data_IF_541634485953
#
_entry.id   IF_541634485953
#
_cell.length_a   1.000
_cell.length_b   1.000
_cell.length_c   1.000
_cell.angle_alpha   90.00
_cell.angle_beta   90.00
_cell.angle_gamma   90.00
#
_symmetry.space_group_name_H-M   'P 1'
#
loop_
_entity.id
_entity.type
_entity.pdbx_description
1 polymer ?
#
# COMPACT_ATOMS: atom_id res chain seq x y z
N UNK A 1 -4.76 24.46 1.64
CA UNK A 1 -3.82 24.22 1.63
C UNK A 1 -2.36 24.54 2.71
N UNK A 2 -1.62 24.38 3.69
CA UNK A 2 -0.82 24.63 4.19
C UNK A 2 0.51 24.68 3.54
N UNK A 3 1.46 25.28 3.84
CA UNK A 3 3.06 24.75 3.33
C UNK A 3 3.10 23.74 4.25
N UNK A 4 4.42 23.19 3.22
CA UNK A 4 4.78 21.88 3.52
C UNK A 4 6.10 22.01 4.29
N UNK A 5 5.99 21.23 5.00
CA UNK A 5 7.78 21.35 6.58
C UNK A 5 8.92 21.96 5.55
N UNK A 6 10.20 22.40 6.06
CA UNK A 6 11.39 21.61 5.32
C UNK A 6 11.69 20.36 5.69
N UNK A 7 12.67 20.17 4.83
CA UNK A 7 13.33 18.76 5.10
C UNK A 7 14.23 18.64 6.75
N UNK A 8 13.90 17.87 7.04
CA UNK A 8 14.44 17.53 8.38
C UNK A 8 16.22 16.88 8.30
N UNK A 9 16.43 17.52 9.31
CA UNK A 9 17.96 16.98 9.18
C UNK A 9 18.37 15.75 9.45
N UNK A 10 19.04 15.66 8.04
CA UNK A 10 19.57 13.97 7.83
C UNK A 10 20.37 13.22 8.99
N UNK A 11 21.15 14.60 9.80
CA UNK A 11 22.19 13.43 10.98
C UNK A 11 21.12 13.37 11.96
N UNK A 12 19.85 14.04 12.20
CA UNK A 12 18.62 13.55 13.02
C UNK A 12 18.49 12.08 12.61
N UNK A 13 17.89 12.26 11.02
CA UNK A 13 17.16 10.82 10.60
C UNK A 13 18.24 9.69 10.83
N UNK A 14 19.48 9.77 10.79
CA UNK A 14 20.11 8.43 10.66
C UNK A 14 20.59 8.39 12.22
N UNK A 15 20.76 9.42 12.89
CA UNK A 15 20.89 9.06 14.55
C UNK A 15 19.80 7.95 15.14
N UNK A 16 18.54 8.25 14.56
CA UNK A 16 16.95 7.37 14.66
C UNK A 16 17.13 6.25 13.84
N UNK A 17 17.85 6.05 12.84
CA UNK A 17 17.70 4.76 12.09
C UNK A 17 18.96 4.06 12.92
N UNK A 18 18.77 3.04 13.62
CA UNK A 18 19.82 1.94 14.52
C UNK A 18 19.88 0.81 13.57
N UNK A 19 20.61 0.11 14.30
CA UNK A 19 20.79 -1.54 14.13
C UNK A 19 19.55 -2.25 14.38
N UNK A 20 18.97 -2.01 15.46
CA UNK A 20 17.67 -2.88 16.19
C UNK A 20 16.98 -2.30 15.43
N UNK A 21 16.41 -1.30 14.53
CA UNK A 21 15.45 -0.85 13.68
C UNK A 21 15.73 -1.96 12.25
N UNK A 22 17.03 -2.04 11.95
CA UNK A 22 17.27 -2.13 10.10
C UNK A 22 16.48 -3.99 10.30
N UNK A 23 15.48 -3.93 9.50
CA UNK A 23 14.62 -4.56 8.98
C UNK A 23 15.48 -5.81 7.80
N UNK A 24 16.30 -5.44 7.07
CA UNK A 24 16.83 -5.87 5.97
C UNK A 24 17.63 -5.15 5.25
N UNK A 25 18.57 -5.45 4.31
CA UNK A 25 18.95 -4.88 3.11
C UNK A 25 17.76 -5.22 2.21
N UNK A 26 17.90 -4.59 0.69
CA UNK A 26 17.59 -4.89 0.00
C UNK A 26 18.31 -5.69 -1.28
N UNK A 27 17.08 -6.29 -1.82
CA UNK A 27 18.36 -7.28 -2.83
C UNK A 27 18.29 -6.81 -4.35
N UNK A 28 18.30 -5.28 -4.24
CA UNK A 28 19.13 -4.33 -5.38
C UNK A 28 19.57 -3.00 -4.94
N UNK A 29 20.23 -2.14 -5.28
CA UNK A 29 20.42 -1.06 -4.97
C UNK A 29 21.11 -1.10 -3.69
N UNK A 30 21.30 -1.71 -3.06
CA UNK A 30 22.22 -1.53 -1.59
C UNK A 30 21.56 -0.60 -0.68
N UNK A 31 20.25 -0.30 -0.39
CA UNK A 31 19.62 0.07 0.53
C UNK A 31 19.00 -0.74 1.49
N UNK A 32 18.44 -0.27 2.33
CA UNK A 32 18.18 -0.63 3.62
C UNK A 32 16.96 -0.21 3.76
N UNK A 33 16.49 -1.29 4.82
CA UNK A 33 15.07 -1.41 5.37
C UNK A 33 14.67 -1.51 6.74
N UNK A 34 13.99 -0.10 7.45
CA UNK A 34 14.14 -0.15 8.40
C UNK A 34 12.60 0.03 8.73
N UNK A 35 12.15 -0.76 10.12
CA UNK A 35 10.89 -0.39 10.10
C UNK A 35 10.78 0.64 12.06
N UNK A 36 10.03 1.51 11.95
CA UNK A 36 10.01 2.49 13.14
C UNK A 36 8.74 3.34 13.38
N UNK A 37 8.66 3.44 14.63
CA UNK A 37 7.38 4.19 15.29
C UNK A 37 7.43 5.30 15.40
N UNK A 38 6.21 6.29 15.36
CA UNK A 38 6.74 8.05 15.61
C UNK A 38 7.18 7.64 17.32
N UNK A 39 6.83 7.06 17.95
CA UNK A 39 7.36 7.41 19.38
C UNK A 39 8.79 7.11 19.75
N UNK A 40 9.56 5.86 18.49
CA UNK A 40 10.75 5.80 19.16
C UNK A 40 11.86 6.67 17.56
N UNK A 41 11.34 6.80 16.57
CA UNK A 41 11.71 8.14 15.09
C UNK A 41 10.98 8.98 15.47
N UNK A 42 11.00 9.90 16.33
CA UNK A 42 10.20 11.08 15.98
C UNK A 42 10.43 12.37 14.67
N UNK A 43 12.18 11.83 14.20
CA UNK A 43 12.30 13.06 13.39
C UNK A 43 12.48 11.95 12.23
N UNK A 44 12.44 10.80 12.13
CA UNK A 44 12.27 10.16 10.84
C UNK A 44 10.73 9.90 10.83
N UNK A 45 9.49 10.19 11.54
CA UNK A 45 8.35 10.26 11.55
C UNK A 45 7.88 11.65 10.68
N UNK A 46 8.71 12.33 11.29
CA UNK A 46 8.30 13.75 10.65
C UNK A 46 8.65 13.95 9.39
N UNK A 47 9.98 13.45 8.74
CA UNK A 47 10.45 13.60 7.27
C UNK A 47 9.84 12.46 6.49
N UNK A 48 8.90 10.95 7.02
CA UNK A 48 8.14 10.42 6.21
C UNK A 48 6.86 11.19 5.66
N UNK A 49 5.99 11.84 6.96
CA UNK A 49 4.85 12.94 6.80
C UNK A 49 5.11 13.56 5.84
N UNK A 50 6.32 14.02 5.78
CA UNK A 50 6.49 15.28 5.18
C UNK A 50 6.98 14.75 3.24
N UNK A 51 7.23 13.75 3.47
CA UNK A 51 7.34 12.97 1.53
C UNK A 51 6.22 12.54 1.69
N UNK A 52 5.03 11.87 1.97
CA UNK A 52 4.25 11.53 1.77
C UNK A 52 2.96 12.68 0.79
N UNK A 53 3.11 13.92 2.19
CA UNK A 53 1.95 14.75 1.71
C UNK A 53 3.04 15.30 0.73
N UNK A 54 4.21 15.83 0.11
CA UNK A 54 4.69 15.82 -1.46
C UNK A 54 3.90 14.77 -2.35
N UNK A 55 4.10 13.64 -2.41
CA UNK A 55 4.06 13.02 -3.47
C UNK A 55 2.46 12.57 -3.43
N UNK A 56 1.66 12.88 -2.22
CA UNK A 56 0.32 12.46 -2.49
C UNK A 56 -0.61 13.86 -3.02
N UNK A 57 -0.30 15.34 -2.62
CA UNK A 57 -0.49 16.65 -3.65
C UNK A 57 -0.46 16.54 -4.47
N UNK A 58 0.84 16.24 -5.11
CA UNK A 58 1.29 16.05 -6.45
C UNK A 58 0.37 15.31 -7.37
N UNK A 59 -0.40 14.36 -6.96
CA UNK A 59 -1.56 13.69 -7.58
C UNK A 59 -2.94 14.30 -7.23
N UNK A 60 -2.69 15.45 -6.45
CA UNK A 60 -4.41 15.49 -6.21
C UNK A 60 -4.90 15.38 -5.15
N UNK A 61 -4.24 14.39 -4.26
CA UNK A 61 -4.54 13.58 -2.71
C UNK A 61 -3.94 14.40 -1.31
N UNK A 62 -3.65 14.11 -0.87
CA UNK A 62 -2.91 14.33 0.58
C UNK A 62 -3.72 14.78 1.70
N UNK A 63 -3.15 15.61 2.59
CA UNK A 63 -3.89 15.90 3.66
C UNK A 63 -4.56 17.25 3.53
N UNK A 64 -3.52 18.07 2.89
CA UNK A 64 -3.53 19.64 3.19
C UNK A 64 -2.38 19.97 4.25
N UNK A 65 -2.22 19.56 5.49
CA UNK A 65 -1.63 19.58 6.30
C UNK A 65 -0.16 19.88 5.95
N UNK A 66 0.78 20.45 6.87
CA UNK A 66 2.12 20.55 6.69
C UNK A 66 2.81 19.30 6.57
N UNK A 67 2.40 18.05 7.06
CA UNK A 67 2.84 16.75 7.31
C UNK A 67 1.67 15.75 6.81
N UNK A 68 1.75 14.83 6.17
CA UNK A 68 0.78 12.93 6.46
C UNK A 68 1.02 12.66 7.44
N UNK A 69 0.90 13.70 8.79
CA UNK A 69 0.91 12.17 10.13
C UNK A 69 -0.85 12.10 10.58
N UNK A 70 -1.31 11.14 10.65
CA UNK A 70 -2.67 10.80 11.36
C UNK A 70 -3.14 10.42 12.76
N UNK A 71 -3.76 10.17 13.66
CA UNK A 71 -3.93 9.41 14.82
C UNK A 71 -3.25 8.09 14.91
N UNK A 72 -3.54 7.73 13.84
CA UNK A 72 -2.97 5.76 13.74
C UNK A 72 -1.25 5.73 13.59
N UNK A 73 -0.81 6.69 13.40
CA UNK A 73 0.98 7.09 13.38
C UNK A 73 1.40 7.08 14.78
N UNK A 74 0.17 7.77 15.48
CA UNK A 74 1.01 8.74 16.79
C UNK A 74 0.20 7.99 18.01
N UNK A 75 -1.02 6.92 18.15
CA UNK A 75 -1.63 6.59 19.10
C UNK A 75 -0.68 5.61 20.02
N UNK A 76 -1.08 5.35 21.13
CA UNK A 76 -0.54 4.23 21.67
C UNK A 76 0.10 3.38 21.49
N UNK A 77 -0.96 2.39 20.24
CA UNK A 77 -0.54 0.87 19.17
C UNK A 77 -0.26 1.55 18.16
N UNK A 78 0.54 2.59 17.80
CA UNK A 78 0.96 3.06 16.41
C UNK A 78 0.91 2.14 15.54
N UNK A 79 0.50 2.60 14.42
CA UNK A 79 1.18 1.62 13.03
C UNK A 79 2.63 2.06 12.64
N UNK A 80 3.13 0.66 12.76
CA UNK A 80 5.03 1.08 12.14
C UNK A 80 4.93 1.37 10.93
N UNK A 81 6.11 1.87 10.55
CA UNK A 81 6.44 2.35 9.44
C UNK A 81 7.71 1.56 8.62
N UNK A 82 7.26 0.90 7.35
CA UNK A 82 8.25 0.09 7.01
C UNK A 82 8.89 1.24 5.65
N UNK A 83 10.22 1.62 6.06
CA UNK A 83 10.84 2.41 5.23
C UNK A 83 12.08 2.16 4.43
N UNK A 84 12.08 2.37 3.62
CA UNK A 84 13.44 2.08 2.33
C UNK A 84 14.26 3.20 2.13
N UNK A 85 15.75 3.19 2.87
CA UNK A 85 16.49 4.14 3.04
C UNK A 85 18.01 3.92 2.48
N UNK A 86 18.19 5.03 1.86
CA UNK A 86 19.38 4.97 1.06
C UNK A 86 21.01 5.56 1.57
N UNK A 87 21.27 4.38 2.42
CA UNK A 87 22.31 5.12 3.22
C UNK A 87 23.90 5.86 2.36
N UNK A 88 24.35 5.63 0.70
CA UNK A 88 24.60 6.93 0.54
C UNK A 88 24.54 8.34 0.16
N UNK A 89 23.33 8.34 0.11
CA UNK A 89 22.42 9.70 -0.06
C UNK A 89 22.00 10.13 1.40
N UNK A 90 21.79 9.17 2.10
CA UNK A 90 21.34 9.55 3.71
C UNK A 90 19.69 9.89 3.44
N UNK A 91 18.51 9.19 2.83
CA UNK A 91 17.68 9.78 2.22
C UNK A 91 16.34 8.80 2.24
N UNK A 92 15.60 8.71 2.60
CA UNK A 92 14.20 7.87 2.77
C UNK A 92 13.48 8.10 1.07
N UNK A 93 13.73 6.62 0.53
CA UNK A 93 12.96 6.57 -1.29
C UNK A 93 11.64 6.31 -1.16
N UNK A 94 11.25 5.50 0.02
CA UNK A 94 9.66 5.29 0.21
C UNK A 94 9.07 4.86 1.39
N UNK A 95 7.95 4.05 1.65
CA UNK A 95 7.42 3.47 2.33
C UNK A 95 6.38 3.07 2.36
N UNK A 96 5.42 2.41 3.40
CA UNK A 96 4.45 1.91 3.74
C UNK A 96 4.36 2.06 5.22
N UNK A 97 3.15 2.33 6.25
CA UNK A 97 2.66 2.10 7.18
C UNK A 97 2.18 0.82 7.60
N UNK A 98 2.26 -0.17 8.38
CA UNK A 98 1.49 -0.94 8.68
C UNK A 98 1.16 -1.96 9.74
N UNK A 99 -0.52 -2.34 10.03
CA UNK A 99 -0.16 -3.06 11.45
C UNK A 99 -0.59 -4.38 11.44
N UNK A 100 -0.50 -5.16 11.93
CA UNK A 100 -0.24 -6.83 12.47
C UNK A 100 -2.10 -7.13 12.62
N UNK A 101 -3.16 -7.61 12.34
CA UNK A 101 -3.93 -7.34 12.42
C UNK A 101 -4.24 -8.25 13.95
N UNK A 102 -3.61 -9.50 14.70
CA UNK A 102 -3.29 -9.62 15.55
C UNK A 102 -2.90 -8.54 17.37
N UNK A 103 -2.61 -7.25 16.39
CA UNK A 103 -2.54 -5.84 17.58
C UNK A 103 -3.46 -5.11 17.28
N UNK A 104 -4.45 -5.28 15.78
CA UNK A 104 -5.93 -4.23 16.08
C UNK A 104 -6.93 -4.53 17.79
N UNK A 105 -7.07 -3.36 17.78
CA UNK A 105 -8.24 -3.17 18.67
C UNK A 105 -9.63 -3.19 18.30
N UNK A 106 -10.48 -3.81 19.15
CA UNK A 106 -11.93 -3.53 18.38
C UNK A 106 -12.64 -2.76 19.22
N UNK A 107 -13.18 -1.86 18.96
CA UNK A 107 -14.37 -0.52 19.55
C UNK A 107 -15.13 -1.28 20.63
N UNK A 108 -16.31 -0.40 21.26
CA UNK A 108 -16.85 -0.59 21.60
C UNK A 108 -18.21 -1.59 21.25
N UNK A 109 -18.07 -1.80 20.19
CA UNK A 109 -19.33 -2.21 18.92
C UNK A 109 -18.57 -3.50 18.37
N UNK A 110 -17.43 -4.19 18.91
CA UNK A 110 -16.80 -4.97 18.23
C UNK A 110 -15.92 -4.82 16.87
N UNK A 111 -16.30 -3.41 16.80
CA UNK A 111 -15.63 -2.95 14.88
C UNK A 111 -13.85 -3.17 15.04
N UNK A 112 -13.29 -3.14 14.24
CA UNK A 112 -11.84 -2.99 14.12
C UNK A 112 -11.37 -1.69 14.35
N UNK A 113 -10.75 -1.57 15.04
CA UNK A 113 -9.57 0.58 14.84
C UNK A 113 -8.42 0.19 13.96
N UNK A 114 -9.07 0.37 12.77
CA UNK A 114 -7.96 0.28 11.69
C UNK A 114 -8.15 1.93 10.93
N UNK A 115 -7.21 1.94 10.03
CA UNK A 115 -6.98 3.02 9.41
C UNK A 115 -7.91 3.50 7.99
N UNK A 116 -8.34 2.14 7.88
CA UNK A 116 -9.64 1.94 6.97
C UNK A 116 -10.90 2.25 7.52
N UNK A 117 -11.17 1.59 8.76
CA UNK A 117 -12.59 1.44 9.52
C UNK A 117 -13.23 2.50 9.07
N UNK A 118 -13.03 4.18 8.36
CA UNK A 118 -13.96 5.23 8.03
C UNK A 118 -14.63 4.82 6.74
N UNK A 119 -13.94 3.71 5.78
CA UNK A 119 -13.90 3.89 4.34
C UNK A 119 -14.94 2.14 4.54
N UNK A 120 -14.68 1.37 5.12
CA UNK A 120 -14.74 -0.19 4.63
C UNK A 120 -15.67 -0.45 6.13
N UNK A 121 -16.61 -1.33 5.93
CA UNK A 121 -17.46 -1.82 6.70
C UNK A 121 -16.92 -3.49 6.94
N UNK A 122 -16.71 -4.32 8.01
CA UNK A 122 -15.95 -5.35 7.99
C UNK A 122 -16.90 -6.65 8.90
N UNK A 123 -16.97 -7.60 7.87
CA UNK A 123 -18.30 -8.40 7.94
C UNK A 123 -17.40 -9.51 9.24
N UNK A 124 -18.13 -10.06 10.10
CA UNK A 124 -17.93 -10.99 11.50
C UNK A 124 -17.05 -12.20 10.96
N UNK A 125 -16.94 -12.54 9.74
CA UNK A 125 -16.72 -13.41 8.98
C UNK A 125 -14.87 -12.99 9.09
N UNK A 126 -14.38 -11.95 8.49
CA UNK A 126 -13.47 -11.00 8.16
C UNK A 126 -12.86 -10.79 9.64
N UNK A 127 -13.55 -10.28 10.75
CA UNK A 127 -12.65 -10.15 11.93
C UNK A 127 -12.77 -10.99 12.65
N UNK A 128 -13.51 -12.07 12.78
CA UNK A 128 -12.47 -13.51 13.02
C UNK A 128 -11.86 -14.70 12.46
N UNK A 129 -11.75 -14.84 11.29
CA UNK A 129 -11.24 -15.78 10.42
C UNK A 129 -9.87 -15.16 9.52
N UNK A 130 -9.99 -14.11 9.26
CA UNK A 130 -8.80 -13.10 8.41
C UNK A 130 -8.07 -11.91 9.36
N UNK A 131 -8.95 -11.19 9.86
CA UNK A 131 -8.13 -10.24 10.75
C UNK A 131 -6.97 -10.67 11.40
N UNK A 132 -6.90 -11.78 12.25
CA UNK A 132 -5.93 -11.80 13.17
C UNK A 132 -4.60 -12.60 12.23
N UNK A 133 -4.83 -12.44 11.24
CA UNK A 133 -3.69 -13.34 10.17
C UNK A 133 -3.28 -12.46 8.99
N UNK A 134 -3.78 -11.08 9.61
CA UNK A 134 -3.49 -9.81 8.46
C UNK A 134 -2.74 -8.88 8.97
N UNK A 135 -2.10 -8.78 7.81
CA UNK A 135 -1.32 -7.20 8.05
C UNK A 135 -2.22 -6.25 6.96
N UNK A 136 -2.87 -5.17 7.36
CA UNK A 136 -2.96 -3.82 7.05
C UNK A 136 -1.81 -3.01 6.65
N UNK A 137 -1.70 -3.04 5.32
CA UNK A 137 -1.03 -1.64 4.33
C UNK A 137 -1.56 -0.59 4.02
N UNK A 138 -0.85 0.81 4.89
CA UNK A 138 -1.17 2.06 4.05
C UNK A 138 -0.39 2.89 3.53
N UNK A 139 -0.75 3.95 3.33
CA UNK A 139 -0.08 4.95 3.41
C UNK A 139 1.29 4.89 2.17
N UNK A 140 1.31 4.03 0.82
CA UNK A 140 2.52 3.74 0.27
C UNK A 140 2.62 4.93 -0.39
N UNK A 141 3.89 5.11 -0.47
CA UNK A 141 4.59 6.07 -1.35
C UNK A 141 5.80 5.76 -1.87
N UNK A 142 6.14 6.47 -2.71
CA UNK A 142 7.58 6.68 -3.30
C UNK A 142 8.03 8.16 -3.49
N UNK A 143 9.12 8.57 -2.52
CA UNK A 143 9.33 10.05 -2.88
C UNK A 143 9.37 10.71 -4.42
N UNK A 144 8.61 11.68 -4.31
CA UNK A 144 8.49 12.26 -5.88
C UNK A 144 9.72 12.15 -6.80
N UNK A 145 10.94 12.40 -6.34
CA UNK A 145 12.08 12.45 -7.13
C UNK A 145 12.41 11.07 -7.82
N UNK A 146 11.79 10.02 -7.40
CA UNK A 146 12.44 8.81 -7.23
C UNK A 146 11.25 8.28 -8.08
N UNK A 147 10.19 8.95 -8.36
CA UNK A 147 8.94 8.44 -9.24
C UNK A 147 9.89 7.84 -10.86
N UNK A 148 9.47 7.36 -11.45
CA UNK A 148 10.10 6.71 -12.97
C UNK A 148 9.66 7.90 -13.58
N UNK A 149 8.61 8.34 -13.39
CA UNK A 149 8.10 9.54 -14.41
C UNK A 149 8.39 10.81 -14.96
N UNK A 150 9.59 11.18 -13.77
CA UNK A 150 10.57 12.13 -13.82
C UNK A 150 11.32 12.12 -13.89
N UNK A 151 12.42 11.65 -13.46
CA UNK A 151 13.40 11.68 -13.41
C UNK A 151 14.66 11.25 -14.89
N UNK A 152 14.06 10.50 -15.40
CA UNK A 152 14.66 9.88 -16.58
C UNK A 152 15.58 8.72 -15.96
N UNK A 153 15.52 8.85 -14.34
CA UNK A 153 16.69 8.05 -13.62
C UNK A 153 16.32 6.88 -13.55
N UNK A 154 17.41 5.60 -13.64
CA UNK A 154 17.06 3.99 -13.24
C UNK A 154 16.67 3.98 -11.97
N UNK A 155 17.29 5.16 -10.89
CA UNK A 155 17.35 5.05 -9.63
C UNK A 155 15.53 5.14 -8.57
N UNK A 156 14.77 5.21 -9.51
CA UNK A 156 13.32 5.12 -8.95
C UNK A 156 13.02 3.51 -9.09
N UNK A 157 12.95 3.18 -10.34
CA UNK A 157 12.83 1.55 -10.59
C UNK A 157 12.73 0.39 -10.10
N UNK A 158 13.74 0.53 -9.12
CA UNK A 158 13.68 -0.44 -7.71
C UNK A 158 13.07 0.37 -6.09
N UNK A 159 12.79 1.23 -6.03
CA UNK A 159 12.04 1.85 -4.79
C UNK A 159 10.71 0.77 -4.67
N UNK A 160 9.83 0.72 -5.38
CA UNK A 160 8.76 -0.03 -5.65
C UNK A 160 9.15 -1.46 -5.07
N UNK A 161 10.07 -2.08 -6.01
CA UNK A 161 10.58 -3.64 -5.73
C UNK A 161 11.23 -3.89 -4.22
N UNK A 162 12.48 -2.60 -3.86
CA UNK A 162 12.29 -2.77 -2.75
C UNK A 162 11.35 -2.88 -1.40
N UNK A 163 10.56 -1.83 -1.70
CA UNK A 163 9.26 -1.77 -0.82
C UNK A 163 8.69 -3.62 -0.61
N UNK A 164 8.60 -3.79 -1.40
CA UNK A 164 8.42 -5.70 -1.70
C UNK A 164 9.26 -6.62 -1.04
N UNK A 165 10.53 -6.14 -1.07
CA UNK A 165 11.41 -6.93 -0.30
C UNK A 165 11.30 -7.05 1.14
N UNK A 166 10.71 -5.47 2.11
CA UNK A 166 10.65 -5.45 3.00
C UNK A 166 9.02 -6.13 3.16
N UNK A 167 8.41 -6.14 2.95
CA UNK A 167 6.61 -6.98 2.86
C UNK A 167 7.14 -8.44 3.05
N UNK A 168 7.78 -9.19 1.71
CA UNK A 168 8.13 -10.27 2.03
C UNK A 168 9.05 -10.75 3.21
N UNK A 169 9.97 -9.96 3.88
CA UNK A 169 10.23 -10.37 5.15
C UNK A 169 9.19 -10.33 5.82
N UNK A 170 8.51 -9.52 6.38
CA UNK A 170 7.72 -9.55 7.26
C UNK A 170 6.77 -11.08 7.45
N UNK A 171 6.54 -11.80 6.28
CA UNK A 171 6.14 -12.51 6.16
C UNK A 171 7.04 -14.05 6.49
N UNK A 172 8.06 -13.79 6.40
CA UNK A 172 9.43 -15.23 7.16
C UNK A 172 9.44 -14.47 8.55
N UNK A 173 9.22 -13.54 8.82
CA UNK A 173 9.78 -13.50 10.35
C UNK A 173 8.34 -14.17 11.21
N UNK A 174 6.75 -13.72 10.53
CA UNK A 174 6.42 -14.22 11.17
C UNK A 174 4.83 -14.32 10.59
N UNK A 175 5.28 -16.18 10.26
CA UNK A 175 4.69 -17.58 9.45
C UNK A 175 3.40 -17.32 9.89
N UNK A 176 2.80 -16.68 10.77
CA UNK A 176 1.31 -16.74 11.14
C UNK A 176 0.57 -16.46 10.20
N UNK A 177 1.01 -14.98 9.54
CA UNK A 177 0.22 -13.93 8.51
C UNK A 177 0.33 -14.90 7.09
N UNK A 178 -0.71 -14.69 6.81
CA UNK A 178 -1.70 -14.95 5.70
C UNK A 178 -2.25 -13.88 4.57
N UNK A 179 -2.64 -13.25 5.12
CA UNK A 179 -3.04 -11.80 4.25
C UNK A 179 -2.01 -10.46 4.28
N UNK A 180 -2.07 -9.88 3.00
CA UNK A 180 -2.19 -8.31 3.00
C UNK A 180 -3.29 -8.07 2.56
N UNK A 181 -3.66 -6.91 3.47
CA UNK A 181 -5.25 -5.72 2.95
C UNK A 181 -4.62 -4.69 3.24
N UNK A 182 -4.92 -3.96 2.17
CA UNK A 182 -4.78 -2.17 2.08
C UNK A 182 -6.27 -1.90 1.09
N UNK A 183 -5.60 -0.98 0.56
CA UNK A 183 -6.20 -0.15 -0.23
C UNK A 183 -5.49 0.72 -1.36
N UNK A 184 -6.43 0.63 -2.44
CA UNK A 184 -5.26 1.09 -3.93
C UNK A 184 -6.07 2.49 -4.19
N UNK A 185 -5.22 3.71 -4.50
CA UNK A 185 -5.89 4.72 -4.40
C UNK A 185 -5.85 5.17 -6.42
N UNK A 186 -7.15 5.65 -6.82
CA UNK A 186 -7.06 5.83 -7.67
C UNK A 186 -7.54 8.33 -7.73
N UNK A 187 -6.67 8.88 -8.34
CA UNK A 187 -6.83 10.24 -7.52
C UNK A 187 -8.24 10.56 -9.33
N UNK A 188 -8.77 11.86 -8.41
CA UNK A 188 -9.84 12.22 -9.69
C UNK A 188 -9.64 13.33 -10.26
N UNK A 189 -8.39 12.95 -11.01
CA UNK A 189 -7.46 13.82 -12.07
C UNK A 189 -7.41 12.63 -12.91
N UNK A 190 -7.54 11.41 -13.12
CA UNK A 190 -7.81 10.44 -13.79
C UNK A 190 -9.02 10.43 -14.71
N UNK A 191 -8.79 10.01 -15.94
CA UNK A 191 -9.97 10.28 -16.95
C UNK A 191 -10.76 8.48 -16.18
N UNK A 192 -11.96 9.41 -15.88
CA UNK A 192 -13.58 8.65 -15.51
C UNK A 192 -13.50 7.32 -16.25
N UNK A 193 -13.72 7.44 -17.63
CA UNK A 193 -13.82 6.24 -18.38
C UNK A 193 -13.07 4.90 -18.12
N UNK A 194 -11.35 5.55 -18.32
CA UNK A 194 -10.58 4.69 -18.22
C UNK A 194 -10.60 4.22 -16.88
N UNK A 195 -10.87 5.01 -15.61
CA UNK A 195 -11.46 4.58 -13.99
C UNK A 195 -12.45 3.89 -14.38
N UNK A 196 -13.24 3.51 -14.56
CA UNK A 196 -14.73 3.16 -15.07
C UNK A 196 -14.27 1.56 -15.44
N UNK A 197 -13.84 1.29 -16.42
CA UNK A 197 -12.95 -0.06 -16.84
C UNK A 197 -12.39 -0.75 -16.29
N UNK A 198 -11.29 0.11 -15.68
CA UNK A 198 -10.05 -0.59 -14.56
C UNK A 198 -11.13 -1.10 -13.55
N UNK A 199 -12.02 -0.27 -12.86
CA UNK A 199 -13.29 -0.61 -11.56
C UNK A 199 -14.01 -1.80 -12.13
N UNK A 200 -14.45 -2.00 -13.32
CA UNK A 200 -14.99 -2.93 -14.00
C UNK A 200 -14.45 -4.57 -13.89
N UNK A 201 -13.01 -4.28 -14.78
CA UNK A 201 -12.01 -5.16 -14.76
C UNK A 201 -11.53 -5.54 -13.64
N UNK A 202 -11.53 -5.03 -12.46
CA UNK A 202 -10.93 -6.07 -10.94
C UNK A 202 -12.05 -6.21 -10.17
N UNK A 203 -13.33 -5.87 -10.52
CA UNK A 203 -14.46 -6.48 -9.95
C UNK A 203 -15.04 -7.79 -10.66
N UNK A 204 -14.87 -7.79 -12.03
CA UNK A 204 -14.77 -9.04 -13.03
C UNK A 204 -13.82 -10.51 -12.44
N UNK A 205 -12.86 -10.24 -12.21
CA UNK A 205 -11.69 -10.84 -12.21
C UNK A 205 -11.57 -11.17 -11.02
N UNK A 206 -11.80 -10.50 -10.02
CA UNK A 206 -11.19 -10.51 -8.39
C UNK A 206 -12.39 -9.94 -7.75
N UNK A 207 -13.99 -10.32 -7.92
CA UNK A 207 -14.62 -9.85 -6.50
C UNK A 207 -15.33 -10.87 -5.61
N UNK A 208 -14.91 -10.07 -4.40
CA UNK A 208 -15.32 -10.82 -3.05
C UNK A 208 -16.46 -11.37 -2.86
N UNK A 209 -17.01 -12.68 -3.40
CA UNK A 209 -18.15 -13.26 -3.21
C UNK A 209 -18.06 -13.50 -1.93
N UNK A 210 -18.00 -13.85 -0.79
CA UNK A 210 -17.60 -13.86 0.31
C UNK A 210 -18.42 -12.57 1.04
N UNK A 211 -18.18 -11.81 0.68
CA UNK A 211 -18.74 -10.01 1.25
C UNK A 211 -18.09 -9.31 2.65
N UNK A 212 -16.61 -9.94 2.42
CA UNK A 212 -16.07 -10.09 3.27
C UNK A 212 -15.48 -8.79 4.17
N UNK A 213 -15.07 -7.72 3.36
CA UNK A 213 -15.26 -6.30 3.27
C UNK A 213 -16.86 -5.54 2.59
N UNK A 214 -17.02 -4.43 2.92
CA UNK A 214 -17.82 -3.54 1.91
C UNK A 214 -17.66 -2.05 2.44
N UNK A 215 -17.31 -1.34 1.07
CA UNK A 215 -17.46 -0.14 1.27
C UNK A 215 -18.56 0.77 1.71
N UNK A 216 -18.40 1.55 3.02
CA UNK A 216 -19.44 2.27 3.56
C UNK A 216 -20.33 3.29 3.00
N UNK A 217 -19.75 3.93 1.91
CA UNK A 217 -19.95 5.04 0.66
C UNK A 217 -19.64 4.17 -0.59
N UNK A 218 -20.21 3.03 -1.64
CA UNK A 218 -20.07 2.72 -2.39
C UNK A 218 -19.70 4.02 -3.30
N UNK A 219 -18.80 3.83 -4.36
CA UNK A 219 -18.59 4.75 -5.57
C UNK A 219 -19.75 4.39 -6.49
N UNK A 220 -20.54 5.29 -6.58
CA UNK A 220 -21.54 5.16 -8.31
C UNK A 220 -20.90 5.45 -9.36
N UNK A 221 -20.54 4.39 -10.57
CA UNK A 221 -19.51 4.64 -11.63
C UNK A 221 -20.22 5.21 -12.62
N UNK A 222 -21.52 5.58 -12.73
CA UNK A 222 -22.52 5.49 -14.24
C UNK A 222 -21.84 4.57 -15.69
N UNK A 223 -21.13 3.35 -15.18
CA UNK A 223 -20.77 2.54 -15.83
C UNK A 223 -21.52 2.29 -16.84
N UNK A 224 -21.73 2.02 -18.16
CA UNK A 224 -22.33 1.16 -19.21
C UNK A 224 -22.22 -0.28 -19.38
N UNK A 225 -22.84 -1.23 -18.22
CA UNK A 225 -22.33 -2.34 -18.01
C UNK A 225 -22.45 -3.23 -19.52
N UNK A 226 -23.68 -2.56 -20.14
CA UNK A 226 -23.51 -3.89 -21.27
C UNK A 226 -22.33 -3.16 -22.70
N UNK A 227 -21.38 -2.15 -22.99
CA UNK A 227 -20.37 -1.78 -22.97
C UNK A 227 -19.17 -2.87 -22.84
N UNK A 228 -19.45 -2.94 -21.60
CA UNK A 228 -17.92 -3.06 -20.33
C UNK A 228 -18.00 -4.60 -20.42
N UNK A 229 -19.18 -5.50 -20.84
CA UNK A 229 -19.41 -6.97 -21.29
C UNK A 229 -19.08 -7.35 -23.20
N UNK A 230 -19.31 -6.13 -23.71
CA UNK A 230 -18.71 -6.71 -24.94
C UNK A 230 -17.40 -6.63 -25.04
N UNK A 231 -16.59 -5.29 -24.18
CA UNK A 231 -15.31 -4.88 -23.88
C UNK A 231 -14.35 -6.12 -23.61
N UNK A 232 -15.00 -6.56 -22.12
CA UNK A 232 -14.07 -7.53 -21.75
C UNK A 232 -14.92 -8.89 -21.43
N UNK A 233 -15.63 -9.49 -23.05
CA UNK A 233 -16.06 -11.26 -23.00
C UNK A 233 -15.59 -11.78 -23.14
N UNK A 234 -13.78 -12.12 -23.17
CA UNK A 234 -12.99 -13.48 -23.07
C UNK A 234 -13.11 -14.28 -21.18
N UNK A 235 -13.11 -15.28 -21.98
CA UNK A 235 -13.02 -16.12 -20.65
C UNK A 235 -12.11 -16.14 -19.74
N UNK A 236 -10.61 -15.59 -19.82
CA UNK A 236 -9.52 -15.38 -19.09
C UNK A 236 -9.01 -13.82 -19.00
N UNK A 237 -8.51 -13.91 -17.63
CA UNK A 237 -7.67 -12.60 -17.35
C UNK A 237 -6.63 -12.04 -18.54
N UNK A 238 -5.51 -13.09 -18.95
CA UNK A 238 -5.22 -12.55 -19.75
C UNK A 238 -5.30 -11.38 -21.51
N UNK A 239 -6.45 -11.83 -21.37
CA UNK A 239 -7.02 -11.39 -23.10
C UNK A 239 -7.76 -10.20 -22.46
N UNK A 240 -8.79 -10.34 -21.10
CA UNK A 240 -9.15 -9.05 -20.99
C UNK A 240 -8.02 -7.71 -20.25
N UNK A 241 -7.29 -8.30 -19.63
CA UNK A 241 -6.17 -7.26 -19.47
C UNK A 241 -5.72 -6.77 -20.59
N UNK A 242 -5.08 -7.53 -22.15
CA UNK A 242 -5.16 -6.78 -23.45
C UNK A 242 -5.85 -5.87 -23.27
N UNK A 243 -6.97 -5.96 -23.50
CA UNK A 243 -7.89 -5.54 -23.73
C UNK A 243 -8.05 -3.84 -22.69
N UNK A 244 -8.33 -3.97 -21.74
CA UNK A 244 -8.02 -3.31 -20.91
C UNK A 244 -6.85 -2.17 -20.96
N UNK A 245 -5.57 -2.75 -21.14
CA UNK A 245 -4.93 -1.84 -21.80
C UNK A 245 -4.65 -1.22 -22.72
N UNK A 246 -5.48 -1.25 -23.79
CA UNK A 246 -5.70 -1.22 -24.90
C UNK A 246 -6.63 -0.05 -24.73
N UNK A 247 -7.84 -0.31 -24.34
CA UNK A 247 -8.39 0.51 -24.29
C UNK A 247 -8.14 2.03 -23.25
N UNK A 248 -7.27 1.95 -22.28
CA UNK A 248 -7.35 2.90 -21.41
C UNK A 248 -6.03 3.71 -21.97
N UNK A 249 -4.82 3.25 -23.17
CA UNK A 249 -3.84 4.00 -23.42
C UNK A 249 -4.62 4.80 -24.69
N UNK A 250 -5.91 4.45 -25.23
CA UNK A 250 -7.16 5.80 -25.95
C UNK A 250 -6.78 6.79 -25.45
N UNK A 251 -6.55 6.67 -23.76
CA UNK A 251 -7.18 8.64 -23.44
C UNK A 251 -5.47 8.77 -23.10
N UNK A 252 -4.45 8.51 -23.42
CA UNK A 252 -3.08 8.96 -23.37
C UNK A 252 -2.88 8.25 -21.46
N UNK A 253 -3.28 7.99 -21.45
CA UNK A 253 -3.08 6.80 -19.89
C UNK A 253 -2.59 5.71 -19.95
N UNK A 254 -2.07 5.42 -18.75
CA UNK A 254 -2.10 3.51 -18.70
C UNK A 254 -3.15 3.51 -17.05
N UNK A 255 -3.02 1.88 -17.27
CA UNK A 255 -3.35 1.51 -15.61
C UNK A 255 -2.59 1.71 -14.56
N UNK A 256 -2.85 2.24 -13.42
CA UNK A 256 -2.01 3.02 -12.54
C UNK A 256 -0.66 2.03 -12.26
N UNK A 257 -0.03 2.08 -11.77
CA UNK A 257 1.31 1.61 -11.79
C UNK A 257 1.67 0.12 -10.54
N UNK A 258 0.59 0.85 -9.25
CA UNK A 258 0.23 0.01 -8.27
C UNK A 258 -0.67 -0.83 -8.64
N UNK A 259 -1.81 -0.45 -9.07
CA UNK A 259 -2.95 -1.60 -9.73
C UNK A 259 -2.77 -2.57 -10.21
N UNK A 260 -1.24 -2.47 -11.44
CA UNK A 260 -0.99 -3.26 -12.21
C UNK A 260 -0.32 -3.97 -11.24
N UNK A 261 0.86 -3.70 -10.60
CA UNK A 261 1.65 -4.94 -9.27
C UNK A 261 0.53 -5.38 -8.75
N UNK A 262 -0.24 -5.13 -8.19
CA UNK A 262 -1.55 -5.82 -7.43
C UNK A 262 -1.79 -7.23 -8.22
N UNK A 263 -1.99 -6.68 -9.37
CA UNK A 263 -2.85 -7.66 -9.97
C UNK A 263 -2.00 -8.76 -10.47
N UNK A 264 -0.44 -8.51 -10.90
CA UNK A 264 0.48 -9.30 -11.53
C UNK A 264 0.84 -9.67 -10.27
N UNK A 265 0.59 -9.68 -8.78
CA UNK A 265 1.16 -10.35 -7.22
C UNK A 265 0.49 -11.69 -7.28
N UNK A 266 -0.69 -11.42 -7.72
CA UNK A 266 -1.63 -12.90 -7.32
C UNK A 266 -2.58 -12.96 -8.37
N UNK A 267 -3.07 -14.09 -8.83
CA UNK A 267 -4.31 -14.05 -9.60
C UNK A 267 -5.74 -14.40 -8.63
N UNK A 268 -5.37 -14.04 -7.75
CA UNK A 268 -6.79 -14.77 -6.50
C UNK A 268 -6.96 -13.63 -5.46
N UNK A 269 -6.18 -12.31 -6.07
CA UNK A 269 -6.60 -11.05 -5.01
C UNK A 269 -7.96 -11.25 -5.09
N UNK A 270 -8.35 -10.63 -3.80
CA UNK A 270 -10.04 -10.03 -3.63
C UNK A 270 -10.11 -8.71 -3.93
N UNK A 271 -10.74 -8.16 -4.60
CA UNK A 271 -11.58 -6.65 -4.11
C UNK A 271 -13.07 -6.73 -3.70
N UNK A 272 -12.79 -5.27 -3.13
CA UNK A 272 -14.14 -5.52 -1.96
C UNK A 272 -15.29 -4.25 -2.59
N UNK A 273 -14.98 -3.84 -3.58
CA UNK A 273 -15.33 -2.56 -4.29
C UNK A 273 -14.45 -0.79 -3.77
N UNK A 274 -15.06 0.49 -4.32
CA UNK A 274 -14.28 1.42 -4.04
C UNK A 274 -15.43 2.34 -3.39
N UNK A 275 -14.54 3.39 -2.46
CA UNK A 275 -15.47 4.77 -1.49
C UNK A 275 -14.66 5.97 -2.28
N UNK A 276 -15.11 6.79 -1.89
CA UNK A 276 -14.57 8.04 -2.07
C UNK A 276 -13.77 8.70 -0.39
N UNK A 277 -12.69 9.15 -0.28
CA UNK A 277 -12.16 9.15 0.84
C UNK A 277 -12.37 10.78 0.68
N UNK A 278 -12.99 11.21 1.68
CA UNK A 278 -13.52 13.08 1.46
C UNK A 278 -11.92 13.37 2.28
N UNK A 279 -11.42 12.65 3.13
CA UNK A 279 -9.96 13.51 4.14
C UNK A 279 -8.94 13.59 3.67
N UNK A 280 -9.20 13.04 2.56
CA UNK A 280 -7.50 12.47 1.78
C UNK A 280 -7.65 12.93 0.11
N UNK A 281 -8.61 14.21 -0.30
CA UNK A 281 -8.66 15.11 -1.25
C UNK A 281 -9.70 14.61 -1.91
N UNK A 282 -10.75 13.97 -1.80
CA UNK A 282 -11.22 12.94 -2.85
C UNK A 282 -11.27 12.02 -3.29
N UNK A 283 -10.00 11.77 -3.21
CA UNK A 283 -10.07 10.17 -3.73
C UNK A 283 -10.42 9.14 -3.80
N UNK A 284 -10.88 8.21 -5.07
CA UNK A 284 -11.40 6.58 -5.28
C UNK A 284 -10.18 5.75 -4.22
N UNK A 285 -11.06 5.24 -3.26
CA UNK A 285 -10.13 4.22 -3.18
C UNK A 285 -10.71 2.91 -2.79
N UNK A 286 -9.91 1.92 -3.70
CA UNK A 286 -10.34 0.25 -3.69
C UNK A 286 -9.70 -0.55 -2.36
N UNK A 287 -10.41 -0.98 -2.13
CA UNK A 287 -9.84 -2.12 -0.83
C UNK A 287 -9.64 -3.95 -1.97
N UNK A 288 -8.27 -3.99 -1.20
CA UNK A 288 -7.65 -5.02 -1.78
C UNK A 288 -7.42 -6.27 -0.55
N UNK A 289 -7.48 -7.48 -0.78
CA UNK A 289 -6.53 -8.60 -0.11
C UNK A 289 -6.07 -9.45 -0.67
N UNK A 290 -4.51 -9.83 -0.32
CA UNK A 290 -3.69 -10.75 -0.97
C UNK A 290 -3.82 -11.95 -0.04
N UNK A 291 -3.49 -13.11 -0.58
CA UNK A 291 -3.84 -14.52 0.41
C UNK A 291 -1.98 -14.85 -0.17
N UNK A 292 -0.96 -14.32 0.88
CA UNK A 292 0.61 -14.70 0.53
C UNK A 292 0.87 -15.85 0.03
N UNK A 293 0.20 -16.91 0.39
CA UNK A 293 0.46 -18.31 -0.21
C UNK A 293 0.22 -18.42 -1.52
N UNK A 294 -0.77 -17.86 -2.16
CA UNK A 294 -1.00 -17.48 -3.25
C UNK A 294 -0.70 -16.23 -4.43
N UNK A 295 0.66 -15.73 -4.03
CA UNK A 295 1.48 -15.06 -4.85
C UNK A 295 2.42 -15.85 -6.04
N UNK A 296 2.73 -14.82 -6.86
CA UNK A 296 3.25 -15.89 -7.66
C UNK A 296 4.95 -16.30 -7.38
N UNK A 297 4.76 -17.45 -7.79
CA UNK A 297 5.88 -18.12 -7.39
C UNK A 297 7.36 -17.25 -7.59
N UNK A 298 7.51 -16.70 -8.82
CA UNK A 298 8.55 -15.74 -9.40
C UNK A 298 9.01 -14.81 -8.57
N UNK A 299 7.47 -14.28 -7.99
CA UNK A 299 7.32 -12.89 -6.80
C UNK A 299 7.72 -13.21 -5.71
N UNK A 300 7.39 -14.83 -5.14
CA UNK A 300 8.06 -15.23 -3.75
C UNK A 300 9.79 -15.69 -4.07
N UNK A 301 9.76 -15.72 -4.73
CA UNK A 301 11.36 -16.45 -5.00
C UNK A 301 12.39 -14.74 -4.77
N UNK A 302 11.62 -14.44 -5.21
CA UNK A 302 11.84 -13.21 -5.58
C UNK A 302 12.08 -11.60 -3.83
N UNK A 303 10.82 -12.32 -3.51
CA UNK A 303 10.54 -10.61 -1.90
C UNK A 303 10.81 -11.90 -1.01
N UNK A 304 10.25 -13.21 -0.92
CA UNK A 304 10.57 -13.99 0.16
C UNK A 304 11.36 -14.94 0.24
N UNK A 305 11.63 -15.67 -0.17
CA UNK A 305 12.88 -16.68 -0.41
C UNK A 305 14.26 -16.10 -0.55
N UNK A 306 14.85 -14.46 -0.63
CA UNK A 306 16.14 -14.27 -0.52
C UNK A 306 16.14 -13.69 0.48
N UNK A 307 15.11 -13.62 1.72
CA UNK A 307 15.11 -13.21 3.32
C UNK A 307 15.39 -14.25 4.28
N UNK A 308 16.48 -14.00 4.64
CA UNK A 308 16.62 -14.94 5.70
C UNK A 308 16.81 -14.81 7.10
N UNK A 309 15.85 -15.94 7.73
CA UNK A 309 15.49 -15.10 9.42
C UNK A 309 16.82 -14.65 10.23
N UNK A 310 18.10 -15.27 10.32
CA UNK A 310 19.06 -15.21 10.51
C UNK A 310 19.48 -13.37 10.36
N UNK A 311 18.91 -12.86 9.71
CA UNK A 311 18.89 -11.48 8.89
C UNK A 311 18.73 -10.17 10.05
N UNK A 312 17.42 -10.74 10.25
CA UNK A 312 16.26 -10.16 11.55
C UNK A 312 16.74 -10.81 13.08
N UNK A 313 17.15 -10.23 13.60
CA UNK A 313 17.94 -10.01 15.37
C UNK A 313 16.37 -9.36 15.74
N UNK A 314 15.59 -9.21 15.27
CA UNK A 314 14.28 -8.17 15.92
C UNK A 314 13.14 -8.24 15.86
N UNK A 315 12.66 -9.65 15.95
CA UNK A 315 10.69 -9.65 15.38
C UNK A 315 9.83 -9.24 16.20
N UNK A 316 10.49 -8.35 17.31
CA UNK A 316 9.46 -7.41 17.83
C UNK A 316 9.15 -6.09 17.00
N UNK A 317 9.78 -6.06 16.24
CA UNK A 317 10.25 -5.13 15.21
C UNK A 317 8.45 -5.13 14.54
N UNK A 318 7.71 -6.29 14.27
CA UNK A 318 7.09 -6.27 13.39
C UNK A 318 5.81 -6.65 14.04
N UNK A 319 5.75 -7.05 15.62
CA UNK A 319 4.44 -7.02 16.62
C UNK A 319 5.11 -6.68 18.03
N UNK A 320 4.00 -6.20 18.82
CA UNK A 320 3.99 -6.00 19.98
C UNK A 320 4.21 -7.55 20.57
N UNK A 321 4.97 -7.57 21.58
CA UNK A 321 5.38 -8.75 22.33
C UNK A 321 4.50 -8.67 23.89
#
# INVERSE_FOLDING_TARGET
MQDIIQPVDRSLLKAELTKEKLLRRTNKSDNEIYVITAHDSPHVMQEIGRLREIAFRYYGGGTGFPVDIDEFDTMEDAYRQLIVWNPEEEMILGGYRFLCGSDVRLDEQGKPVLATSHLFDFSEQFIREYLPYTVELGRSFVALEFQATRSGSTRGLFVLDNLWDGLGALSVIDPTLQYFFGKVTMYNTYNTEARNMILYFLQLHFEDKEHLVTPIYPLQTGTDINRMKELFHYDNFKDNYKVLNQEVRKFGINVPPLVNAYMSLSPKMKVFGTTINHEFGEVEETGILIKINEILEEKKKRHIETFLKEECLHPELIRKG
#
